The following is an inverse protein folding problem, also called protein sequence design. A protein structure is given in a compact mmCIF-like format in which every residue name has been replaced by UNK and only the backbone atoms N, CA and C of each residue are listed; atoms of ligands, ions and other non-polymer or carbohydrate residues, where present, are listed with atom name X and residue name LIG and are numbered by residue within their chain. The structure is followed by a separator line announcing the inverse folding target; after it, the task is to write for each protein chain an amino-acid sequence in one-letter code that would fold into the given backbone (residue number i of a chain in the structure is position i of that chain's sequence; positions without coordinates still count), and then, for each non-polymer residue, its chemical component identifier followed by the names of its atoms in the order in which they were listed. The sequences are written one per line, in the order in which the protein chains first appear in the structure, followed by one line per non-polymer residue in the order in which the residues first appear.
data_IF_360557601962
#
_entry.id   IF_360557601962
#
_cell.length_a   1.000
_cell.length_b   1.000
_cell.length_c   1.000
_cell.angle_alpha   90.00
_cell.angle_beta   90.00
_cell.angle_gamma   90.00
#
_symmetry.space_group_name_H-M   'P 1'
#
loop_
_entity.id
_entity.type
_entity.pdbx_description
1 polymer ?
#
# COMPACT_ATOMS: atom_id res chain seq x y z
N UNK A 1 5.93 17.34 -33.29
CA UNK A 1 6.03 16.76 -32.11
C UNK A 1 6.70 17.52 -30.67
N UNK A 2 6.30 18.05 -29.84
CA UNK A 2 7.11 18.93 -29.09
C UNK A 2 8.03 17.65 -27.95
N UNK A 3 9.11 17.50 -27.95
CA UNK A 3 9.72 16.70 -27.36
C UNK A 3 9.46 17.30 -25.95
N UNK A 4 8.68 16.33 -25.22
CA UNK A 4 8.44 16.64 -23.80
C UNK A 4 9.94 16.46 -23.28
N UNK A 5 10.14 17.96 -22.47
CA UNK A 5 11.10 17.82 -21.71
C UNK A 5 10.17 17.45 -20.32
N UNK A 6 11.05 16.80 -19.67
CA UNK A 6 10.88 15.81 -18.01
C UNK A 6 12.01 16.30 -17.52
N UNK A 7 11.38 17.23 -16.21
CA UNK A 7 12.44 17.79 -15.76
C UNK A 7 13.06 17.07 -14.28
N UNK A 8 12.50 16.01 -13.98
CA UNK A 8 12.92 14.85 -12.76
C UNK A 8 13.98 14.20 -12.94
N UNK A 9 14.95 14.52 -12.64
CA UNK A 9 16.02 13.79 -12.43
C UNK A 9 16.83 13.40 -11.80
N UNK A 10 16.27 11.75 -11.17
CA UNK A 10 16.51 10.83 -9.85
C UNK A 10 18.38 10.90 -9.92
N UNK A 11 18.50 10.87 -8.44
CA UNK A 11 20.24 11.00 -8.18
C UNK A 11 20.61 10.05 -7.61
N UNK A 12 21.09 9.15 -7.91
CA UNK A 12 21.83 7.83 -7.72
C UNK A 12 22.26 7.68 -5.91
N UNK A 13 22.96 8.81 -5.75
CA UNK A 13 23.03 9.35 -4.20
C UNK A 13 22.60 9.45 -3.31
N UNK A 14 21.11 10.02 -3.84
CA UNK A 14 20.17 9.62 -2.74
C UNK A 14 18.96 8.64 -3.06
N UNK A 15 18.73 7.76 -4.12
CA UNK A 15 18.74 6.99 -4.36
C UNK A 15 19.48 5.54 -3.38
N UNK A 16 20.69 6.12 -2.87
CA UNK A 16 21.25 4.88 -1.72
C UNK A 16 21.14 5.36 -0.46
N UNK A 17 20.75 6.79 -0.47
CA UNK A 17 20.25 7.44 0.77
C UNK A 17 18.88 6.69 1.44
N UNK A 18 18.38 6.83 0.29
CA UNK A 18 16.27 6.49 1.27
C UNK A 18 16.15 5.03 1.28
N UNK A 19 17.68 4.07 0.53
CA UNK A 19 17.46 2.70 0.72
C UNK A 19 18.17 2.91 1.81
N UNK A 20 19.24 3.05 2.77
CA UNK A 20 19.58 3.03 4.22
C UNK A 20 18.25 3.69 5.38
N UNK A 21 17.57 4.58 4.68
CA UNK A 21 16.86 5.08 5.33
C UNK A 21 15.53 4.10 5.79
N UNK A 22 15.21 3.31 4.96
CA UNK A 22 13.94 2.53 4.90
C UNK A 22 14.50 1.02 5.82
N UNK A 23 16.00 0.94 6.16
CA UNK A 23 16.49 -0.38 6.28
C UNK A 23 15.56 -1.04 7.74
N UNK A 24 15.64 -0.29 8.81
CA UNK A 24 15.13 -0.23 9.91
C UNK A 24 13.57 -0.72 9.39
N UNK A 25 12.35 -0.21 8.71
CA UNK A 25 11.65 -0.69 8.64
C UNK A 25 11.28 -1.93 7.53
N UNK A 26 12.38 -2.30 7.14
CA UNK A 26 12.83 -3.54 6.15
C UNK A 26 12.80 -5.07 7.46
N UNK A 27 13.42 -4.61 8.24
CA UNK A 27 13.61 -5.29 9.35
C UNK A 27 12.31 -5.98 9.52
N UNK A 28 11.17 -4.97 9.75
CA UNK A 28 9.48 -5.39 9.83
C UNK A 28 9.20 -6.00 8.66
N UNK A 29 9.23 -5.76 7.81
CA UNK A 29 9.29 -6.43 6.55
C UNK A 29 9.85 -7.58 6.02
N UNK A 30 10.61 -8.05 6.76
CA UNK A 30 11.23 -9.74 6.71
C UNK A 30 10.14 -10.59 7.72
N UNK A 31 10.19 -10.14 8.72
CA UNK A 31 9.37 -10.93 9.82
C UNK A 31 8.01 -11.02 8.95
N UNK A 32 7.11 -9.56 8.64
CA UNK A 32 6.16 -10.10 7.54
C UNK A 32 6.08 -11.44 6.31
N UNK A 33 7.08 -10.86 5.67
CA UNK A 33 7.30 -11.71 4.86
C UNK A 33 7.53 -13.59 5.64
N UNK A 34 8.28 -13.74 6.35
CA UNK A 34 8.16 -14.59 6.73
C UNK A 34 6.66 -15.34 7.40
N UNK A 35 6.16 -14.63 7.80
CA UNK A 35 5.16 -14.74 8.14
C UNK A 35 3.88 -15.49 6.99
N UNK A 36 4.28 -14.42 5.77
CA UNK A 36 3.45 -14.88 4.44
C UNK A 36 3.84 -15.91 4.17
N UNK A 37 5.57 -16.35 4.11
CA UNK A 37 5.91 -17.75 3.28
C UNK A 37 5.30 -18.92 4.01
N UNK A 38 5.29 -19.16 5.96
CA UNK A 38 4.69 -19.51 6.23
C UNK A 38 3.36 -20.15 6.05
N UNK A 39 2.47 -18.93 5.67
CA UNK A 39 0.86 -19.08 5.95
C UNK A 39 0.46 -19.66 4.24
N UNK A 40 1.47 -19.70 3.43
CA UNK A 40 1.53 -19.87 2.54
C UNK A 40 1.91 -21.27 1.54
N UNK A 41 2.70 -21.53 2.72
CA UNK A 41 3.17 -23.38 2.85
C UNK A 41 2.28 -23.84 3.78
N UNK A 42 1.18 -23.72 4.55
CA UNK A 42 0.18 -24.34 5.65
C UNK A 42 -1.07 -24.55 4.67
N UNK A 43 -0.76 -23.76 3.44
CA UNK A 43 -2.53 -23.51 2.66
C UNK A 43 -2.05 -24.43 1.31
N UNK A 44 -0.58 -25.04 1.33
CA UNK A 44 -0.60 -26.10 0.21
C UNK A 44 -0.01 -25.58 -0.77
N UNK A 45 0.74 -24.61 -0.69
CA UNK A 45 1.22 -23.65 -1.84
C UNK A 45 2.67 -23.57 -2.40
N UNK A 46 3.28 -24.49 -3.32
CA UNK A 46 4.59 -25.09 -3.42
C UNK A 46 5.69 -23.72 -3.23
N UNK A 47 6.50 -24.27 -1.92
CA UNK A 47 7.59 -22.84 -2.33
C UNK A 47 8.09 -22.34 -2.96
N UNK A 48 8.54 -22.67 -4.41
CA UNK A 48 8.45 -21.87 -5.51
C UNK A 48 7.58 -20.65 -6.29
N UNK A 49 6.10 -21.23 -6.32
CA UNK A 49 5.00 -20.44 -6.29
C UNK A 49 5.31 -18.94 -5.58
N UNK A 50 5.35 -19.60 -3.75
CA UNK A 50 4.82 -18.34 -2.89
C UNK A 50 6.17 -17.52 -3.11
N UNK A 51 7.38 -18.09 -3.92
CA UNK A 51 8.17 -17.00 -3.76
C UNK A 51 8.28 -16.31 -5.02
N UNK A 52 7.84 -17.00 -6.43
CA UNK A 52 7.23 -15.97 -7.49
C UNK A 52 6.37 -15.28 -7.10
N UNK A 53 5.37 -15.93 -6.76
CA UNK A 53 4.34 -14.56 -6.28
C UNK A 53 4.65 -13.43 -5.34
N UNK A 54 5.78 -13.75 -4.30
CA UNK A 54 6.37 -12.50 -3.72
C UNK A 54 7.03 -11.54 -4.20
N UNK A 55 7.89 -12.16 -5.47
CA UNK A 55 9.13 -11.50 -6.24
C UNK A 55 8.15 -10.62 -7.23
N UNK A 56 7.19 -11.09 -7.72
CA UNK A 56 6.12 -10.32 -9.10
C UNK A 56 5.10 -9.64 -8.13
N UNK A 57 4.32 -9.96 -7.64
CA UNK A 57 3.48 -9.47 -6.24
C UNK A 57 3.81 -8.74 -5.59
N UNK A 58 4.30 -7.48 -5.96
CA UNK A 58 4.44 -6.33 -4.69
C UNK A 58 3.98 -6.08 -3.56
N UNK A 59 2.73 -6.83 -3.35
CA UNK A 59 1.55 -6.18 -2.12
C UNK A 59 1.14 -7.09 -1.49
N UNK A 60 1.93 -7.17 -0.51
CA UNK A 60 1.73 -8.29 0.88
C UNK A 60 -0.07 -8.70 1.26
N UNK A 61 -0.82 -7.64 1.54
CA UNK A 61 -2.04 -7.93 2.22
C UNK A 61 -2.71 -8.53 1.09
N UNK A 62 -2.64 -8.54 -0.44
CA UNK A 62 -3.83 -8.91 -1.49
C UNK A 62 -2.76 -10.06 -1.27
N UNK A 63 -1.74 -10.96 -1.24
CA UNK A 63 -1.02 -11.96 -1.39
C UNK A 63 -1.74 -12.83 0.00
N UNK A 64 -1.52 -12.28 1.44
CA UNK A 64 -2.77 -13.17 2.15
C UNK A 64 -3.93 -13.08 2.13
N UNK A 65 -4.30 -12.24 1.18
CA UNK A 65 -6.01 -12.68 0.47
C UNK A 65 -6.12 -13.60 -0.16
N UNK A 66 -5.20 -13.59 -1.32
CA UNK A 66 -5.08 -14.44 -1.96
C UNK A 66 -5.32 -15.77 -1.45
N UNK A 67 -4.10 -16.24 -0.70
CA UNK A 67 -3.35 -17.57 0.29
C UNK A 67 -4.92 -17.61 1.08
N UNK A 68 -5.73 -16.93 1.48
CA UNK A 68 -6.81 -17.23 2.72
C UNK A 68 -8.17 -18.00 1.36
N UNK A 69 -7.69 -17.60 0.07
CA UNK A 69 -8.92 -18.06 -0.76
C UNK A 69 -8.32 -19.32 -1.32
N UNK A 70 -7.37 -19.45 -1.01
CA UNK A 70 -6.30 -20.76 -1.80
C UNK A 70 -7.05 -21.96 -1.24
N UNK A 71 -7.44 -23.09 -2.30
CA UNK A 71 -7.84 -24.71 -1.94
C UNK A 71 -7.65 -25.17 -3.48
N UNK A 72 -8.84 -26.27 -3.00
CA UNK A 72 -9.10 -27.46 -4.66
C UNK A 72 -9.74 -26.68 -5.13
N UNK A 73 -10.51 -25.44 -4.86
CA UNK A 73 -11.47 -24.30 -6.04
C UNK A 73 -11.39 -23.30 -5.83
N UNK A 74 -10.14 -22.63 -6.46
CA UNK A 74 -10.26 -21.00 -6.40
C UNK A 74 -11.25 -20.72 -7.81
N UNK A 75 -12.44 -19.69 -6.55
CA UNK A 75 -13.36 -18.75 -7.62
C UNK A 75 -12.50 -17.41 -8.09
N UNK A 76 -11.79 -17.77 -9.69
CA UNK A 76 -10.89 -16.65 -10.47
C UNK A 76 -11.67 -15.37 -10.15
N UNK A 77 -12.84 -15.16 -10.42
CA UNK A 77 -13.57 -14.22 -10.53
C UNK A 77 -13.64 -12.98 -9.20
N UNK A 78 -14.28 -13.89 -7.74
CA UNK A 78 -13.99 -13.88 -6.70
C UNK A 78 -12.78 -13.15 -6.12
N UNK A 79 -11.24 -13.67 -6.18
CA UNK A 79 -9.97 -13.52 -6.32
C UNK A 79 -9.73 -12.10 -6.90
N UNK A 80 -9.83 -12.09 -8.35
CA UNK A 80 -9.35 -10.78 -8.77
C UNK A 80 -10.38 -9.39 -7.94
N UNK A 81 -11.48 -9.75 -7.78
CA UNK A 81 -12.24 -8.79 -7.30
C UNK A 81 -11.81 -8.25 -5.73
N UNK A 82 -11.56 -9.13 -5.11
CA UNK A 82 -11.01 -8.94 -3.35
C UNK A 82 -9.62 -8.40 -4.00
N UNK A 83 -8.65 -9.29 -4.71
CA UNK A 83 -6.98 -8.25 -5.02
C UNK A 83 -7.21 -7.08 -5.64
N UNK A 84 -7.77 -7.16 -6.98
CA UNK A 84 -8.14 -5.78 -7.17
C UNK A 84 -8.68 -3.87 -6.05
N UNK A 85 -9.48 -4.82 -4.97
CA UNK A 85 -10.23 -4.13 -4.63
C UNK A 85 -9.28 -3.49 -3.37
N UNK A 86 -8.26 -4.10 -2.72
CA UNK A 86 -7.51 -4.36 -2.00
C UNK A 86 -6.21 -3.77 -2.58
N UNK A 87 -5.83 -3.85 -3.71
CA UNK A 87 -4.78 -2.85 -4.69
C UNK A 87 -5.34 -1.49 -5.24
N UNK A 88 -6.25 -1.48 -5.20
CA UNK A 88 -6.85 0.20 -5.74
C UNK A 88 -6.44 1.08 -4.66
N UNK A 89 -5.91 1.08 -3.86
CA UNK A 89 -5.36 1.87 -2.73
C UNK A 89 -3.60 1.99 -3.58
N UNK A 90 -2.90 1.40 -4.10
CA UNK A 90 -2.34 1.92 -4.94
C UNK A 90 -2.22 2.66 -6.38
N UNK A 91 -3.85 2.84 -6.93
CA UNK A 91 -3.89 4.00 -7.87
C UNK A 91 -3.78 4.91 -6.64
N UNK A 92 -5.12 4.89 -5.53
CA UNK A 92 -5.16 6.47 -5.05
C UNK A 92 -3.51 6.96 -4.35
N UNK A 93 -2.79 5.67 -4.04
CA UNK A 93 -1.11 6.66 -3.46
C UNK A 93 -0.07 7.06 -4.62
N UNK A 94 -0.50 6.47 -6.11
CA UNK A 94 -0.01 6.75 -7.49
C UNK A 94 -0.67 8.53 -8.02
N UNK A 95 -1.64 8.52 -7.78
CA UNK A 95 -2.78 9.52 -7.89
C UNK A 95 -2.27 10.93 -7.20
N UNK A 96 -1.75 10.69 -5.44
CA UNK A 96 -1.26 11.60 -4.52
C UNK A 96 0.30 11.93 -4.68
N UNK A 97 1.07 11.28 -5.62
CA UNK A 97 2.20 11.63 -6.02
C UNK A 97 2.16 11.87 -7.52
N UNK A 98 1.03 11.86 -8.43
CA UNK A 98 1.00 12.92 -9.66
C UNK A 98 1.54 13.94 -9.52
N UNK A 99 1.63 14.98 -8.68
CA UNK A 99 2.07 16.49 -9.18
C UNK A 99 3.74 16.19 -8.94
N UNK A 100 4.40 15.29 -8.38
CA UNK A 100 5.98 14.77 -8.10
C UNK A 100 6.07 13.92 -10.00
N UNK A 101 5.11 12.85 -10.05
CA UNK A 101 5.57 11.77 -11.15
C UNK A 101 5.39 12.54 -12.36
N UNK A 102 4.70 13.19 -12.52
CA UNK A 102 4.23 14.32 -13.79
C UNK A 102 5.58 14.81 -14.46
N UNK A 103 6.69 15.20 -13.68
CA UNK A 103 7.55 15.19 -14.36
C UNK A 103 9.10 14.78 -14.73
N UNK A 104 7.96 12.88 -14.28
CA UNK A 104 9.00 12.04 -14.99
C UNK A 104 8.40 11.33 -16.03
N UNK A 105 9.65 10.79 -17.25
CA UNK A 105 9.07 9.88 -18.26
C UNK A 105 8.13 8.62 -17.84
N UNK A 106 6.84 8.59 -19.20
CA UNK A 106 6.28 7.44 -18.57
C UNK A 106 6.92 6.50 -18.08
N UNK A 107 7.90 5.64 -19.28
CA UNK A 107 8.40 4.40 -18.93
C UNK A 107 9.26 4.28 -17.38
N UNK A 108 10.06 5.62 -16.57
CA UNK A 108 10.13 5.61 -15.58
C UNK A 108 9.51 5.88 -14.72
N UNK A 109 8.24 6.53 -14.65
CA UNK A 109 7.18 6.96 -13.91
C UNK A 109 6.37 5.14 -13.37
N UNK A 110 6.21 4.68 -14.66
CA UNK A 110 5.68 3.20 -14.31
C UNK A 110 6.63 2.53 -13.49
N UNK A 111 7.78 2.29 -14.30
CA UNK A 111 9.20 1.79 -13.11
C UNK A 111 9.00 1.89 -12.02
N UNK A 112 8.86 3.37 -11.21
CA UNK A 112 8.71 3.61 -10.22
C UNK A 112 7.67 3.11 -9.50
N UNK A 113 6.51 3.11 -9.60
CA UNK A 113 5.33 2.73 -9.40
C UNK A 113 5.13 1.05 -8.92
N UNK A 114 6.02 0.22 -9.80
CA UNK A 114 6.54 -0.73 -9.65
C UNK A 114 7.08 -1.26 -8.22
N UNK A 115 7.53 -0.27 -7.27
CA UNK A 115 8.21 -0.62 -6.20
C UNK A 115 7.79 0.03 -5.50
N UNK A 116 6.39 0.99 -5.52
CA UNK A 116 5.38 1.47 -4.59
C UNK A 116 4.65 0.73 -3.51
N UNK A 117 5.20 1.07 -2.08
CA UNK A 117 4.55 0.61 -0.83
C UNK A 117 3.59 1.48 -0.02
N UNK A 118 2.87 0.92 1.01
CA UNK A 118 2.05 2.12 1.57
C UNK A 118 3.33 2.79 2.76
N UNK A 119 4.66 2.31 2.96
CA UNK A 119 5.52 2.86 3.32
C UNK A 119 6.44 3.80 3.10
N UNK A 120 6.40 3.56 1.94
CA UNK A 120 7.58 4.28 0.66
C UNK A 120 7.33 5.63 0.41
N UNK A 121 5.45 5.55 0.22
CA UNK A 121 4.59 6.23 0.03
C UNK A 121 4.55 6.90 1.21
N UNK A 122 3.80 6.79 2.05
CA UNK A 122 4.07 7.44 3.17
C UNK A 122 5.47 8.53 3.78
N UNK A 123 6.56 8.11 3.73
CA UNK A 123 7.68 8.86 3.43
C UNK A 123 7.92 9.88 2.47
N UNK A 124 7.63 9.46 1.39
CA UNK A 124 7.55 10.21 -0.25
C UNK A 124 6.49 11.76 0.15
N UNK A 125 4.65 11.22 0.37
CA UNK A 125 4.17 12.05 0.65
C UNK A 125 4.44 12.99 1.94
N UNK A 126 4.83 12.29 2.84
CA UNK A 126 5.40 13.28 4.20
C UNK A 126 6.45 14.54 3.78
N UNK A 127 7.42 13.85 3.10
CA UNK A 127 8.66 14.70 2.44
C UNK A 127 7.94 15.49 1.39
N UNK A 128 6.89 15.60 0.23
CA UNK A 128 6.08 16.77 -0.26
C UNK A 128 5.80 17.71 0.62
N UNK A 129 4.81 17.16 1.48
CA UNK A 129 4.43 18.01 2.22
C UNK A 129 5.17 19.09 3.21
N UNK A 130 6.50 18.64 3.23
CA UNK A 130 7.34 19.57 3.93
C UNK A 130 8.76 20.22 2.69
N UNK A 131 7.47 20.15 1.18
CA UNK A 131 8.25 20.88 0.32
C UNK A 131 9.36 19.98 -0.06
N UNK A 132 9.50 18.95 0.07
CA UNK A 132 10.84 17.99 -0.48
C UNK A 132 10.22 17.52 -1.90
N UNK A 133 10.56 17.09 -3.65
CA UNK A 133 10.25 16.35 -3.98
C UNK A 133 11.22 15.00 -4.28
N UNK A 134 10.84 13.79 -3.50
CA UNK A 134 11.68 12.75 -3.15
C UNK A 134 10.99 11.77 -3.62
N UNK A 135 11.26 11.62 -5.25
CA UNK A 135 10.96 9.95 -5.86
C UNK A 135 11.80 9.12 -5.13
N UNK A 136 12.83 8.89 -5.23
CA UNK A 136 14.14 8.61 -4.58
C UNK A 136 13.91 7.44 -3.59
N UNK A 137 12.83 7.94 -2.90
CA UNK A 137 12.45 6.75 -1.52
C UNK A 137 11.68 5.82 -2.48
N UNK A 138 10.68 6.01 -3.21
CA UNK A 138 10.37 4.84 -4.01
C UNK A 138 10.90 3.89 -5.23
N UNK A 139 12.06 4.57 -5.31
CA UNK A 139 13.20 3.51 -5.96
C UNK A 139 14.08 2.97 -5.26
N UNK A 140 14.82 3.53 -4.32
CA UNK A 140 15.59 3.25 -2.90
C UNK A 140 15.04 2.38 -2.08
N UNK A 141 13.94 3.15 -1.37
CA UNK A 141 13.32 2.62 -0.34
C UNK A 141 12.26 1.55 -0.63
N UNK A 142 11.90 1.37 -2.25
CA UNK A 142 11.14 0.49 -2.35
C UNK A 142 12.14 -0.93 -2.69
N UNK A 143 13.21 -0.52 -3.16
CA UNK A 143 13.95 -1.58 -3.63
C UNK A 143 14.60 -2.57 -2.51
N UNK A 144 14.76 -1.70 -0.95
CA UNK A 144 15.01 -2.60 0.51
C UNK A 144 13.97 -3.26 0.87
N UNK A 145 12.68 -2.85 0.67
CA UNK A 145 11.45 -3.30 1.51
C UNK A 145 11.13 -4.10 0.16
N UNK A 146 11.20 -4.70 -0.93
CA UNK A 146 11.04 -5.38 -1.57
C UNK A 146 12.12 -6.78 -1.89
N UNK A 147 13.38 -6.21 -1.18
CA UNK A 147 14.29 -7.11 -1.26
C UNK A 147 14.27 -7.85 0.09
N UNK A 148 13.70 -7.19 1.06
CA UNK A 148 13.56 -7.85 2.69
C UNK A 148 11.71 -8.31 2.42
N UNK A 149 11.19 -8.18 2.18
CA UNK A 149 9.75 -9.62 1.48
C UNK A 149 10.23 -10.49 0.59
N UNK A 150 11.05 -10.76 -0.07
CA UNK A 150 11.43 -11.84 -0.44
C UNK A 150 12.22 -12.67 0.07
N UNK A 151 13.07 -12.25 0.87
CA UNK A 151 13.81 -12.50 1.87
C UNK A 151 13.07 -12.78 3.12
N UNK A 152 11.99 -12.73 3.36
CA UNK A 152 11.29 -12.76 4.46
C UNK A 152 10.74 -13.85 3.95
N UNK A 153 9.72 -13.86 2.66
CA UNK A 153 8.96 -15.07 2.24
C UNK A 153 10.04 -16.39 2.16
N UNK A 154 10.90 -16.15 1.89
CA UNK A 154 11.87 -17.28 1.66
C UNK A 154 12.66 -18.32 2.99
N UNK A 155 12.49 -17.31 4.20
CA UNK A 155 12.79 -17.23 5.36
C UNK A 155 11.48 -18.31 6.03
N UNK A 156 10.41 -17.72 5.66
CA UNK A 156 8.90 -18.25 6.03
C UNK A 156 8.72 -19.68 5.41
N UNK A 157 8.91 -20.37 4.05
CA UNK A 157 8.61 -20.67 3.21
C UNK A 157 9.64 -22.28 3.69
N UNK A 158 11.07 -21.86 4.28
CA UNK A 158 11.52 -23.16 4.57
C UNK A 158 12.20 -22.99 6.24
N UNK A 159 12.26 -22.28 6.56
CA UNK A 159 12.24 -22.57 8.37
C UNK A 159 11.23 -21.88 8.90
N UNK A 160 9.74 -21.92 8.92
CA UNK A 160 8.69 -21.03 8.99
C UNK A 160 7.96 -22.83 9.73
N UNK A 161 8.71 -23.89 9.55
CA UNK A 161 8.22 -24.61 10.01
C UNK A 161 8.99 -25.29 10.98
N UNK A 162 9.84 -24.62 11.68
CA UNK A 162 10.66 -25.21 12.50
C UNK A 162 10.24 -24.15 13.85
N UNK A 163 9.49 -23.42 13.57
CA UNK A 163 8.64 -22.67 14.91
C UNK A 163 7.47 -23.45 15.33
N UNK A 164 7.85 -24.13 16.21
CA UNK A 164 6.73 -25.31 17.35
C UNK A 164 5.50 -24.62 17.34
N UNK A 165 5.24 -22.99 17.91
CA UNK A 165 4.27 -22.39 18.16
C UNK A 165 4.07 -20.98 17.45
N UNK A 166 4.19 -21.00 15.97
CA UNK A 166 4.06 -19.25 15.06
C UNK A 166 3.05 -18.57 15.84
N UNK A 167 1.96 -18.98 16.40
CA UNK A 167 0.79 -18.19 16.85
C UNK A 167 1.26 -17.74 18.17
N UNK A 168 1.88 -18.02 19.36
CA UNK A 168 2.70 -17.84 20.51
C UNK A 168 3.70 -16.47 20.48
N UNK A 169 3.92 -16.36 18.95
CA UNK A 169 5.10 -15.42 18.83
C UNK A 169 4.27 -14.74 18.08
N UNK A 170 2.78 -14.14 17.58
CA UNK A 170 1.44 -13.41 17.09
C UNK A 170 1.84 -13.03 15.78
N UNK A 171 2.50 -14.44 15.26
CA UNK A 171 2.54 -14.34 13.48
C UNK A 171 1.43 -13.99 12.64
N UNK A 172 -0.11 -14.78 13.15
CA UNK A 172 -1.04 -14.08 12.23
C UNK A 172 -1.86 -13.13 13.08
N UNK A 173 -1.12 -12.33 13.21
CA UNK A 173 -1.49 -10.90 13.95
C UNK A 173 -1.04 -10.03 13.24
N UNK A 174 0.51 -10.34 12.34
CA UNK A 174 0.89 -9.26 11.79
C UNK A 174 0.16 -8.66 10.71
N UNK A 175 -0.11 -9.04 9.68
CA UNK A 175 -1.18 -8.55 8.76
C UNK A 175 -2.11 -7.51 9.64
N UNK A 176 -3.00 -7.25 10.57
CA UNK A 176 -3.48 -6.81 11.56
C UNK A 176 -3.00 -5.55 12.01
N UNK A 177 -1.74 -6.06 12.80
CA UNK A 177 -1.08 -5.34 13.29
C UNK A 177 -0.37 -4.09 12.09
N UNK A 178 -0.05 -4.25 11.25
CA UNK A 178 0.57 -4.19 10.22
C UNK A 178 -0.66 -2.46 9.67
N UNK A 179 -1.33 -3.06 9.27
CA UNK A 179 -2.75 -2.62 8.93
C UNK A 179 -3.21 -1.47 9.96
N UNK A 180 -3.23 -1.88 11.10
CA UNK A 180 -3.24 -0.92 12.53
C UNK A 180 -2.37 0.47 12.45
N UNK A 181 -1.20 0.04 12.54
CA UNK A 181 0.08 0.92 12.67
C UNK A 181 0.14 1.83 11.18
N UNK A 182 -0.42 1.82 10.16
CA UNK A 182 -0.46 2.10 9.25
C UNK A 182 -1.52 3.34 9.46
N UNK A 183 -2.88 3.03 9.58
CA UNK A 183 -3.86 3.16 9.90
C UNK A 183 -3.59 4.53 10.85
N UNK A 184 -2.82 3.89 12.06
CA UNK A 184 -2.80 5.09 13.03
C UNK A 184 -1.63 6.16 13.01
N UNK A 185 -0.85 6.03 12.09
CA UNK A 185 0.38 6.56 11.30
C UNK A 185 0.11 8.04 10.61
N UNK A 186 -1.54 7.34 9.86
CA UNK A 186 -2.21 8.74 9.07
C UNK A 186 -2.52 9.94 10.23
N UNK A 187 -2.87 11.17 8.99
CA UNK A 187 -3.39 12.08 9.61
C UNK A 187 -4.78 11.83 10.44
N UNK A 188 -5.09 12.03 11.69
CA UNK A 188 -6.22 12.07 11.96
C UNK A 188 -7.37 13.20 11.99
N UNK A 189 -8.03 12.98 11.46
CA UNK A 189 -9.56 14.06 11.25
C UNK A 189 -10.29 13.62 11.54
N UNK A 190 -11.78 13.76 12.40
CA UNK A 190 -13.23 13.76 12.49
C UNK A 190 -13.10 13.00 10.71
N UNK A 191 -13.16 14.07 10.05
CA UNK A 191 -13.72 13.09 8.63
C UNK A 191 -13.37 11.62 8.67
N UNK A 192 -11.55 11.83 8.51
CA UNK A 192 -10.96 10.32 8.46
C UNK A 192 -11.59 9.38 9.36
N UNK A 193 -11.74 9.44 10.67
CA UNK A 193 -12.54 8.75 11.72
C UNK A 193 -13.61 8.29 10.90
N UNK A 194 -15.06 9.30 10.80
CA UNK A 194 -16.21 8.69 10.35
C UNK A 194 -15.62 7.52 9.05
N UNK A 195 -14.75 8.14 8.26
CA UNK A 195 -14.86 6.73 7.10
C UNK A 195 -14.14 5.96 7.29
N UNK A 196 -13.83 5.40 8.09
CA UNK A 196 -13.06 4.03 8.86
C UNK A 196 -14.27 3.91 10.03
N UNK A 197 -14.66 4.28 10.26
CA UNK A 197 -15.90 3.73 10.87
C UNK A 197 -17.25 2.83 9.94
N UNK A 198 -17.20 3.47 9.02
CA UNK A 198 -18.40 3.60 8.14
C UNK A 198 -17.56 2.23 7.32
N UNK A 199 -16.48 2.52 7.32
CA UNK A 199 -15.70 0.88 6.27
C UNK A 199 -15.48 -0.10 7.54
N UNK A 200 -15.48 0.12 8.69
CA UNK A 200 -15.04 -1.24 9.96
C UNK A 200 -16.83 -1.65 10.07
N UNK A 201 -17.71 -0.46 10.32
CA UNK A 201 -19.12 -1.66 10.41
C UNK A 201 -19.70 -2.07 8.89
N UNK A 202 -19.56 -1.74 8.07
CA UNK A 202 -20.08 -2.29 6.59
C UNK A 202 -19.01 -3.57 6.66
N UNK A 203 -17.68 -3.28 6.95
CA UNK A 203 -17.02 -5.13 6.48
C UNK A 203 -17.55 -5.81 7.52
N UNK A 204 -17.84 -5.83 8.97
CA UNK A 204 -18.49 -6.42 9.75
C UNK A 204 -19.64 -7.04 9.49
N UNK A 205 -20.84 -5.72 8.91
CA UNK A 205 -21.75 -6.56 8.71
C UNK A 205 -21.43 -7.28 7.27
N UNK A 206 -20.79 -7.03 6.10
CA UNK A 206 -20.76 -7.99 5.52
C UNK A 206 -19.56 -9.29 5.93
N UNK A 207 -19.12 -9.30 6.31
CA UNK A 207 -18.65 -10.82 7.34
C UNK A 207 -19.76 -11.52 7.94
N UNK A 208 -20.78 -10.87 8.29
CA UNK A 208 -21.80 -11.60 9.06
C UNK A 208 -23.03 -12.02 8.36
N UNK A 209 -23.28 -11.53 6.83
CA UNK A 209 -24.70 -11.50 6.14
C UNK A 209 -23.91 -11.87 5.30
N UNK A 210 -23.13 -11.26 4.31
CA UNK A 210 -22.40 -11.68 3.29
C UNK A 210 -21.93 -13.05 2.88
N UNK A 211 -21.27 -13.71 1.35
CA UNK A 211 -20.74 -14.82 1.54
C UNK A 211 -19.32 -14.63 2.02
N UNK A 212 -18.20 -15.55 2.23
CA UNK A 212 -16.56 -15.28 2.66
C UNK A 212 -15.68 -14.26 1.35
N UNK A 213 -15.03 -13.50 2.32
CA UNK A 213 -13.74 -12.45 1.43
C UNK A 213 -14.86 -11.88 1.16
N UNK A 214 -15.94 -11.39 0.84
CA UNK A 214 -16.95 -10.19 0.34
C UNK A 214 -16.91 -8.90 1.05
N UNK A 215 -16.37 -9.61 2.59
CA UNK A 215 -16.26 -8.19 3.36
C UNK A 215 -15.10 -7.31 3.48
N UNK A 216 -14.00 -7.40 2.94
CA UNK A 216 -13.07 -6.48 2.20
C UNK A 216 -13.42 -5.81 1.41
N UNK A 217 -14.08 -5.86 0.08
CA UNK A 217 -14.71 -5.16 -1.32
C UNK A 217 -15.54 -4.36 -0.04
N UNK A 218 -16.77 -4.95 0.49
CA UNK A 218 -17.73 -3.85 0.81
C UNK A 218 -17.29 -2.76 1.91
N UNK A 219 -16.01 -3.40 2.56
CA UNK A 219 -15.47 -2.04 3.53
C UNK A 219 -14.94 -1.09 2.75
N UNK A 220 -13.76 -1.17 1.74
CA UNK A 220 -13.21 -0.61 0.85
C UNK A 220 -14.45 0.27 0.13
N UNK A 221 -15.48 0.02 -0.21
CA UNK A 221 -16.14 0.39 -1.39
C UNK A 221 -17.02 1.66 -0.32
N UNK A 222 -17.93 0.71 1.05
CA UNK A 222 -17.77 2.17 1.43
C UNK A 222 -17.06 3.14 2.14
N UNK A 223 -15.87 2.89 2.54
CA UNK A 223 -15.00 3.79 2.89
C UNK A 223 -14.27 4.70 1.91
N UNK A 224 -14.65 4.19 0.71
CA UNK A 224 -13.90 5.01 -0.27
C UNK A 224 -15.45 6.03 -0.69
N UNK A 225 -16.74 5.49 -0.69
CA UNK A 225 -17.54 6.49 -1.22
C UNK A 225 -17.49 7.80 0.31
N UNK A 226 -17.55 7.41 1.09
CA UNK A 226 -17.19 8.56 2.32
C UNK A 226 -16.20 9.33 1.64
N UNK A 227 -14.88 8.85 1.47
CA UNK A 227 -13.25 9.67 0.70
C UNK A 227 -14.24 10.37 -0.17
N UNK A 228 -14.43 9.87 -1.03
CA UNK A 228 -15.50 10.81 -2.47
C UNK A 228 -15.80 12.01 -2.16
N UNK A 229 -17.26 11.59 -1.25
CA UNK A 229 -18.29 12.43 -1.07
C UNK A 229 -18.00 14.05 -0.14
N UNK A 230 -16.91 13.62 1.11
CA UNK A 230 -17.27 14.45 2.24
C UNK A 230 -15.79 14.83 2.55
N UNK A 231 -14.30 13.97 2.14
CA UNK A 231 -13.48 14.70 1.79
C UNK A 231 -12.94 15.62 0.91
N UNK A 232 -13.78 15.75 -0.38
CA UNK A 232 -13.50 16.35 -1.86
C UNK A 232 -14.24 18.05 -0.96
N UNK A 233 -14.68 18.65 -0.28
CA UNK A 233 -14.76 19.75 -0.14
C UNK A 233 -13.46 20.13 -0.06
N UNK A 234 -12.79 21.30 -1.26
CA UNK A 234 -11.83 22.07 -0.96
C UNK A 234 -12.16 22.81 -0.20
N UNK A 235 -12.09 24.42 0.53
CA UNK A 235 -11.59 25.50 0.86
C UNK A 235 -12.15 26.48 -0.55
N UNK A 236 -13.25 26.12 -1.30
CA UNK A 236 -13.29 27.74 -2.03
C UNK A 236 -13.62 29.02 -1.33
N UNK A 237 -12.75 29.54 -0.32
CA UNK A 237 -12.70 30.77 0.27
C UNK A 237 -11.56 31.15 0.53
N UNK A 238 -10.95 32.17 -0.65
CA UNK A 238 -9.79 32.99 -0.29
C UNK A 238 -9.56 33.77 -1.49
N UNK A 239 -10.17 34.05 -2.80
CA UNK A 239 -9.78 34.54 -3.81
C UNK A 239 -10.50 35.52 -4.78
N UNK A 240 -12.03 35.31 -3.56
CA UNK A 240 -12.82 37.00 -4.32
C UNK A 240 -12.86 37.91 -3.63
N UNK A 241 -12.10 38.20 -2.71
CA UNK A 241 -12.04 39.41 -1.89
C UNK A 241 -10.73 40.56 -2.17
N UNK A 242 -10.17 40.12 -3.28
CA UNK A 242 -8.69 40.73 -3.93
C UNK A 242 -9.26 41.00 -5.20
N UNK A 243 -10.30 40.69 -6.26
CA UNK A 243 -10.73 41.30 -6.64
C UNK A 243 -12.08 42.24 -6.94
N UNK A 244 -12.64 42.39 -5.90
CA UNK A 244 -13.71 43.53 -5.25
C UNK A 244 -12.94 45.15 -4.70
N UNK A 245 -11.54 44.69 -3.89
CA UNK A 245 -10.64 46.39 -3.69
C UNK A 245 -9.50 46.95 -5.24
N UNK A 246 -9.35 45.92 -5.54
CA UNK A 246 -8.51 46.09 -6.93
C UNK A 246 -9.83 46.95 -8.30
N UNK A 247 -10.83 46.90 -7.94
CA UNK A 247 -11.60 47.68 -9.19
C UNK A 247 -11.96 48.93 -8.80
N UNK A 248 -11.90 49.36 -7.71
CA UNK A 248 -12.08 50.52 -6.39
C UNK A 248 -10.77 51.54 -6.73
N UNK A 249 -10.09 51.33 -7.03
CA UNK A 249 -8.66 52.51 -7.33
C UNK A 249 -8.59 52.99 -8.45
#
# INVERSE_FOLDING_TARGET
MSVASYSYKLQPRKVRLEFFRLLPISLFVVAFGAAFGLAATQKGLPPLDAILMSTTVFAGASQFAAIDMWGSEVSVLPLVAVVFAINSRHLLMGASLYPMLRDVSPGRRYGLLLLLTDANWAVSAQDYQNGKRNLEVILGGGLVLWLAWIVGTWLGVYFGGLLQDPKSLGLDMVLGCFLLAMALGGKKSPRVLVAWTVAGLASLAAWRWLPPNTHVVVGALAGGAIGFFWLERQETSGESSEAAEGATQ
#
